data_IF_344210365589
#
_entry.id   IF_344210365589
#
_cell.length_a   1.000
_cell.length_b   1.000
_cell.length_c   1.000
_cell.angle_alpha   90.00
_cell.angle_beta   90.00
_cell.angle_gamma   90.00
#
_symmetry.space_group_name_H-M   'P 1'
#
loop_
_entity.id
_entity.type
_entity.pdbx_description
1 polymer ?
#
# COMPACT_ATOMS: atom_id res chain seq x y z
N UNK A 1 -13.75 0.34 7.22
CA UNK A 1 -13.80 1.67 6.76
C UNK A 1 -14.05 2.24 5.49
N UNK A 2 -14.75 2.99 5.48
CA UNK A 2 -15.19 3.94 4.20
C UNK A 2 -14.19 4.65 3.56
N UNK A 3 -14.19 4.69 2.28
CA UNK A 3 -13.32 6.03 1.36
C UNK A 3 -14.11 7.17 1.62
N UNK A 4 -13.03 8.13 2.21
CA UNK A 4 -13.61 9.39 1.87
C UNK A 4 -13.27 10.27 1.54
N UNK A 5 -12.25 9.99 0.80
CA UNK A 5 -11.71 11.10 -0.22
C UNK A 5 -11.56 10.29 -1.63
N UNK A 6 -11.94 10.93 -2.81
CA UNK A 6 -12.22 10.49 -3.79
C UNK A 6 -10.40 10.18 -4.33
N UNK A 7 -10.38 9.26 -4.99
CA UNK A 7 -8.54 9.31 -5.75
C UNK A 7 -8.64 10.10 -7.17
N UNK A 8 -9.51 10.81 -7.75
CA UNK A 8 -9.14 11.36 -8.95
C UNK A 8 -8.36 11.07 -9.89
N UNK A 9 -7.57 11.21 -10.08
CA UNK A 9 -6.29 11.06 -11.52
C UNK A 9 -5.49 9.39 -10.78
N UNK A 10 -5.26 9.46 -9.42
CA UNK A 10 -4.32 8.86 -8.45
C UNK A 10 -4.89 7.07 -9.29
N UNK A 11 -3.57 6.72 -9.47
CA UNK A 11 -3.56 5.34 -10.01
C UNK A 11 -2.57 4.13 -9.84
N UNK A 12 -1.83 4.71 -8.72
CA UNK A 12 -0.64 4.23 -8.26
C UNK A 12 -1.17 2.58 -8.05
N UNK A 13 -2.11 2.05 -7.46
CA UNK A 13 -2.49 0.96 -6.95
C UNK A 13 -2.66 -0.36 -7.97
N UNK A 14 -3.13 0.78 -9.19
CA UNK A 14 -3.30 0.56 -10.39
C UNK A 14 -2.39 -0.11 -10.95
N UNK A 15 -0.83 0.09 -10.61
CA UNK A 15 0.26 0.40 -11.52
C UNK A 15 1.12 -0.56 -10.64
N UNK A 16 1.29 -0.29 -9.21
CA UNK A 16 2.10 -0.76 -8.00
C UNK A 16 1.53 -1.96 -7.05
N UNK A 17 0.64 -1.94 -7.66
CA UNK A 17 -0.35 -3.49 -6.55
C UNK A 17 -0.17 -4.68 -7.65
N UNK A 18 0.21 -5.62 -6.94
CA UNK A 18 -0.68 -6.95 -7.67
C UNK A 18 -1.59 -7.62 -7.13
N UNK A 19 -2.77 -7.50 -7.94
CA UNK A 19 -4.13 -7.49 -7.93
C UNK A 19 -4.76 -8.51 -8.67
N UNK A 20 -6.10 -9.04 -8.55
CA UNK A 20 -6.75 -9.41 -9.93
C UNK A 20 -7.86 -8.16 -10.34
N UNK A 21 -7.58 -8.02 -11.58
CA UNK A 21 -9.21 -6.59 -11.81
C UNK A 21 -9.79 -7.21 -13.01
N UNK A 22 -11.05 -7.93 -13.16
CA UNK A 22 -11.56 -8.42 -13.78
C UNK A 22 -10.87 -9.20 -15.19
N UNK A 23 -10.14 -10.83 -14.57
CA UNK A 23 -9.31 -11.28 -15.22
C UNK A 23 -7.91 -10.69 -15.49
N UNK A 24 -7.96 -9.70 -15.43
CA UNK A 24 -6.38 -9.29 -15.67
C UNK A 24 -5.15 -9.37 -14.40
N UNK A 25 -4.15 -9.96 -14.34
CA UNK A 25 -3.37 -10.17 -12.96
C UNK A 25 -2.84 -9.18 -13.33
N UNK A 26 -2.89 -7.80 -12.15
CA UNK A 26 -2.17 -6.44 -12.40
C UNK A 26 -1.14 -6.48 -11.43
N UNK A 27 0.00 -6.23 -12.02
CA UNK A 27 1.54 -6.11 -11.46
C UNK A 27 2.01 -4.67 -11.92
N UNK A 28 3.42 -4.28 -11.18
CA UNK A 28 4.39 -3.57 -11.89
C UNK A 28 4.46 -3.63 -13.03
N UNK A 29 4.61 -4.45 -13.87
CA UNK A 29 4.93 -4.65 -15.14
C UNK A 29 3.51 -5.05 -16.18
N UNK A 30 2.10 -4.75 -15.52
CA UNK A 30 1.22 -5.40 -15.99
C UNK A 30 0.22 -4.45 -16.00
N UNK A 31 0.44 -2.90 -16.16
CA UNK A 31 -0.84 -1.83 -14.96
C UNK A 31 -2.19 -2.32 -15.39
N UNK A 32 -2.85 -2.16 -14.76
CA UNK A 32 -4.42 -2.14 -14.94
C UNK A 32 -4.83 -1.39 -16.40
N UNK A 33 -5.23 -2.33 -17.35
CA UNK A 33 -5.89 -1.68 -18.55
C UNK A 33 -7.11 -0.74 -17.86
N UNK A 34 -8.00 -0.47 -17.08
CA UNK A 34 -9.02 0.92 -16.61
C UNK A 34 -7.99 1.95 -16.35
N UNK A 35 -6.90 2.30 -16.88
CA UNK A 35 -6.03 3.17 -16.42
C UNK A 35 -6.19 4.62 -17.22
N UNK A 36 -7.23 5.63 -16.97
CA UNK A 36 -7.68 6.51 -17.78
C UNK A 36 -7.54 7.77 -17.20
N UNK A 37 -6.73 8.33 -16.85
CA UNK A 37 -6.38 9.90 -15.70
C UNK A 37 -7.15 9.45 -14.37
N UNK A 38 -6.69 8.22 -13.78
CA UNK A 38 -6.94 7.43 -12.58
C UNK A 38 -7.80 5.94 -13.00
N UNK A 39 -8.95 5.85 -12.03
CA UNK A 39 -9.39 4.36 -12.12
C UNK A 39 -10.45 4.80 -13.17
N UNK A 40 -11.01 4.28 -14.58
CA UNK A 40 -11.88 4.36 -14.91
C UNK A 40 -13.15 3.65 -14.76
N UNK A 41 -12.81 3.04 -13.76
CA UNK A 41 -14.09 2.43 -13.48
C UNK A 41 -14.26 1.98 -11.93
N UNK A 42 -13.78 2.86 -11.29
CA UNK A 42 -13.51 3.48 -9.76
C UNK A 42 -15.26 2.60 -9.12
N UNK A 43 -16.23 3.71 -9.36
CA UNK A 43 -17.46 3.02 -8.79
C UNK A 43 -17.60 1.67 -8.95
N UNK A 44 -17.09 1.14 -10.31
CA UNK A 44 -17.63 -0.32 -10.17
C UNK A 44 -16.53 -1.46 -10.42
N UNK A 45 -15.92 -1.07 -9.56
CA UNK A 45 -14.06 -2.04 -8.96
C UNK A 45 -14.60 -3.04 -8.63
N UNK A 46 -13.75 -4.59 -8.69
CA UNK A 46 -13.58 -5.24 -8.53
C UNK A 46 -13.84 -5.53 -6.71
N UNK A 47 -14.38 -6.36 -6.47
CA UNK A 47 -14.27 -6.39 -4.65
C UNK A 47 -12.72 -6.34 -3.93
N UNK A 48 -11.82 -6.88 -4.89
CA UNK A 48 -10.20 -7.08 -4.41
C UNK A 48 -9.86 -5.24 -4.12
N UNK A 49 -9.76 -4.62 -5.18
CA UNK A 49 -10.20 -3.40 -5.55
C UNK A 49 -10.42 -2.57 -4.17
N UNK A 50 -11.97 -3.04 -3.68
CA UNK A 50 -12.46 -2.26 -2.93
C UNK A 50 -11.73 -2.21 -1.19
N UNK A 51 -11.52 -3.80 -1.43
CA UNK A 51 -10.81 -4.11 -0.35
C UNK A 51 -9.59 -3.38 0.51
N UNK A 52 -8.91 -3.03 -0.34
CA UNK A 52 -7.73 -2.28 -0.99
C UNK A 52 -7.71 -1.21 0.23
N UNK A 53 -7.00 -0.67 1.49
CA UNK A 53 -7.08 -0.09 2.16
C UNK A 53 -5.86 1.65 1.87
N UNK A 54 -5.92 2.55 0.63
CA UNK A 54 -4.97 3.17 0.78
C UNK A 54 -5.37 4.16 1.76
N UNK A 55 -4.38 4.74 2.96
CA UNK A 55 -4.72 5.35 4.15
C UNK A 55 -5.07 7.09 3.91
N UNK A 56 -4.57 6.96 2.84
CA UNK A 56 -4.84 8.87 2.32
C UNK A 56 -6.55 8.41 1.50
N UNK A 57 -7.09 7.90 1.12
CA UNK A 57 -8.48 7.62 1.01
C UNK A 57 -9.45 7.75 1.48
N UNK A 58 -8.80 6.88 2.76
CA UNK A 58 -10.02 6.49 4.17
C UNK A 58 -9.81 8.05 4.92
N UNK A 59 -9.04 9.18 4.57
CA UNK A 59 -9.10 10.41 5.28
C UNK A 59 -7.96 10.58 6.27
N UNK A 60 -7.51 9.79 6.56
CA UNK A 60 -6.85 9.46 7.94
C UNK A 60 -4.96 10.19 7.86
N UNK A 61 -4.66 10.20 6.25
CA UNK A 61 -3.53 11.35 6.29
C UNK A 61 -3.94 12.38 6.11
N UNK A 62 -2.49 13.10 6.16
CA UNK A 62 -2.95 14.90 5.43
C UNK A 62 -3.06 14.72 4.21
N UNK A 63 -3.97 16.42 3.36
CA UNK A 63 -4.15 16.40 2.17
C UNK A 63 -2.91 16.28 1.58
N UNK A 64 -1.65 16.94 1.68
CA UNK A 64 -0.41 17.02 1.31
C UNK A 64 -0.15 15.53 0.68
N UNK A 65 -0.16 14.30 1.65
CA UNK A 65 0.01 12.97 1.50
C UNK A 65 -0.31 12.33 -0.01
N UNK A 66 -1.14 12.97 -0.89
CA UNK A 66 -1.97 12.33 -1.94
C UNK A 66 -0.52 11.57 -2.99
N UNK A 67 -1.06 10.38 -3.09
CA UNK A 67 -0.01 9.42 -3.56
C UNK A 67 0.38 9.63 -4.94
N UNK A 68 -1.08 10.29 -5.66
CA UNK A 68 -0.23 10.78 -7.24
C UNK A 68 0.36 11.85 -6.87
N UNK A 69 1.01 12.83 -6.03
CA UNK A 69 2.04 13.90 -5.60
C UNK A 69 3.08 13.87 -5.43
N UNK A 70 3.10 12.86 -4.52
CA UNK A 70 4.37 12.43 -3.37
C UNK A 70 4.92 10.94 -3.83
N UNK A 71 3.77 10.59 -4.90
CA UNK A 71 4.56 9.17 -5.38
C UNK A 71 4.83 7.97 -4.04
N UNK A 72 4.09 8.19 -3.05
CA UNK A 72 4.39 7.10 -1.79
C UNK A 72 3.00 6.97 -1.24
N UNK A 73 2.94 5.80 -0.97
CA UNK A 73 1.58 4.69 -0.74
C UNK A 73 1.62 4.65 0.86
N UNK A 74 0.80 4.32 1.54
CA UNK A 74 0.35 3.94 2.73
C UNK A 74 -0.67 3.03 3.10
N UNK A 75 0.03 1.60 3.04
CA UNK A 75 -1.42 0.90 3.33
C UNK A 75 -1.88 0.34 4.88
N UNK A 76 -2.81 0.08 5.46
CA UNK A 76 -3.09 -0.13 6.59
C UNK A 76 -3.11 -2.13 6.57
N UNK A 77 -2.24 -2.85 7.10
CA UNK A 77 -2.35 -4.08 7.78
C UNK A 77 -2.58 -4.62 8.81
N UNK A 78 -3.22 -5.64 9.30
CA UNK A 78 -3.42 -6.21 10.68
C UNK A 78 -2.14 -7.15 11.04
N UNK A 79 -2.26 -7.12 12.16
CA UNK A 79 -1.38 -8.39 13.26
C UNK A 79 -2.15 -8.78 14.53
N UNK A 80 -1.57 -9.91 15.37
CA UNK A 80 -2.37 -10.41 16.42
C UNK A 80 -2.24 -9.36 17.48
N UNK A 81 -1.62 -8.01 17.56
CA UNK A 81 -2.03 -6.69 18.24
C UNK A 81 -2.18 -5.83 18.18
N UNK A 82 -3.00 -5.81 16.78
CA UNK A 82 -3.88 -4.78 15.77
C UNK A 82 -3.13 -4.58 14.52
N UNK A 83 -2.70 -3.01 14.37
CA UNK A 83 -2.37 -2.76 12.90
C UNK A 83 -1.18 -2.57 12.78
N UNK A 84 -0.67 -2.64 11.78
CA UNK A 84 1.23 -1.86 11.10
C UNK A 84 0.57 -1.13 10.09
N UNK A 85 1.49 -0.63 9.50
CA UNK A 85 1.91 0.31 8.69
C UNK A 85 2.56 -0.19 7.46
N UNK A 86 2.60 -0.26 6.05
CA UNK A 86 2.99 -0.55 5.24
C UNK A 86 3.18 0.94 4.49
N UNK A 87 4.83 1.65 3.97
CA UNK A 87 4.85 3.08 3.45
C UNK A 87 5.78 2.03 2.36
N UNK A 88 5.24 2.75 0.76
CA UNK A 88 5.67 2.23 -0.15
C UNK A 88 6.01 3.48 -1.00
N UNK A 89 7.16 3.03 -1.63
CA UNK A 89 7.57 4.34 -3.10
C UNK A 89 7.21 3.86 -4.06
N UNK A 90 6.11 4.54 -4.81
CA UNK A 90 5.88 4.53 -6.24
C UNK A 90 5.67 5.82 -6.67
N UNK A 91 7.52 5.82 -6.79
CA UNK A 91 7.69 6.36 -7.97
C UNK A 91 8.20 7.96 -7.24
N UNK A 92 7.73 8.19 -5.78
CA UNK A 92 8.77 9.10 -4.95
C UNK A 92 9.28 8.58 -4.12
N UNK A 93 9.62 9.60 -3.56
CA UNK A 93 10.77 9.10 -2.33
C UNK A 93 9.62 9.22 -1.10
N UNK A 94 10.67 8.27 0.14
CA UNK A 94 9.81 8.50 1.35
C UNK A 94 10.76 9.42 2.10
N UNK A 95 10.56 10.84 2.71
CA UNK A 95 11.25 11.58 3.11
C UNK A 95 11.15 11.56 4.74
N UNK A 96 12.04 12.52 5.50
CA UNK A 96 12.16 12.12 6.69
C UNK A 96 10.01 13.07 7.05
N UNK A 97 9.58 14.22 6.26
CA UNK A 97 8.38 14.82 7.16
C UNK A 97 7.72 13.55 6.52
N UNK A 98 7.63 12.62 5.81
CA UNK A 98 6.64 11.68 5.69
C UNK A 98 6.77 10.28 6.69
N UNK A 99 7.84 9.67 7.18
CA UNK A 99 8.02 9.47 8.55
C UNK A 99 7.70 9.87 9.51
N UNK A 100 8.04 10.91 10.08
CA UNK A 100 7.63 11.93 10.77
C UNK A 100 6.28 11.73 11.50
N UNK A 101 5.44 12.07 10.12
CA UNK A 101 4.28 12.16 9.76
C UNK A 101 3.30 10.74 10.46
N UNK A 102 4.11 9.87 10.09
CA UNK A 102 3.92 8.08 10.38
C UNK A 102 3.85 7.89 11.66
N UNK A 103 4.92 8.32 12.27
CA UNK A 103 5.28 8.36 13.61
C UNK A 103 4.65 8.04 14.70
N UNK A 104 3.01 9.82 14.03
CA UNK A 104 1.87 10.09 15.12
C UNK A 104 0.83 9.41 15.46
N UNK A 105 0.87 7.97 14.76
CA UNK A 105 0.16 7.03 14.40
C UNK A 105 0.03 5.92 15.53
N UNK A 106 1.57 6.05 15.88
CA UNK A 106 2.35 4.67 17.49
C UNK A 106 1.84 3.52 16.48
N UNK A 107 1.81 3.30 15.76
CA UNK A 107 1.50 1.89 15.37
C UNK A 107 3.42 1.46 14.50
N UNK A 108 2.77 0.14 14.18
CA UNK A 108 4.38 -0.36 13.87
C UNK A 108 4.67 -0.11 12.15
N UNK A 109 5.65 0.48 12.17
CA UNK A 109 6.04 0.70 10.89
C UNK A 109 6.67 -0.09 9.83
N UNK A 110 6.62 -0.69 8.45
CA UNK A 110 7.61 -1.19 7.95
C UNK A 110 7.79 -0.59 6.51
N UNK A 111 8.93 -0.05 5.53
CA UNK A 111 9.53 0.70 4.74
C UNK A 111 10.54 0.40 4.19
N UNK A 112 10.65 0.50 2.42
CA UNK A 112 11.43 -0.21 2.00
C UNK A 112 12.40 1.10 1.33
N UNK A 113 13.21 1.58 1.26
CA UNK A 113 14.40 2.47 0.77
C UNK A 113 15.58 1.98 0.17
N UNK A 114 16.47 2.66 -0.80
CA UNK A 114 17.22 2.24 -1.17
C UNK A 114 17.71 0.92 -1.55
N UNK A 115 16.54 -0.15 -1.49
CA UNK A 115 16.70 -1.76 -1.49
C UNK A 115 16.83 -1.98 -0.17
N UNK A 116 16.78 -1.39 0.63
CA UNK A 116 16.77 -1.63 2.51
C UNK A 116 15.69 -1.81 3.14
N UNK A 117 15.19 -2.66 3.62
CA UNK A 117 13.85 -2.43 4.98
C UNK A 117 14.09 -2.14 6.03
N UNK A 118 13.26 -1.40 6.31
CA UNK A 118 13.67 -0.51 7.59
C UNK A 118 12.00 -0.67 8.59
N UNK A 119 12.14 -1.10 9.87
CA UNK A 119 10.94 -1.42 10.72
C UNK A 119 11.24 -0.76 12.19
N UNK A 120 10.14 -0.21 12.40
CA UNK A 120 10.04 0.68 13.36
C UNK A 120 8.62 0.20 14.08
N UNK A 121 8.82 -0.25 15.55
CA UNK A 121 8.40 -0.88 16.34
C UNK A 121 8.93 -2.04 17.20
N UNK A 122 7.77 -2.88 18.08
CA UNK A 122 8.11 -3.85 19.48
C UNK A 122 9.37 -4.78 18.49
N UNK A 123 9.94 -5.49 19.44
CA UNK A 123 10.62 -6.65 19.01
C UNK A 123 9.40 -7.67 18.90
N UNK A 124 8.36 -7.70 19.26
CA UNK A 124 7.40 -8.82 19.17
C UNK A 124 6.99 -8.15 17.09
N UNK A 125 6.91 -7.06 17.21
CA UNK A 125 6.42 -7.22 15.60
C UNK A 125 7.68 -7.26 14.86
N UNK A 126 8.97 -7.21 15.00
CA UNK A 126 9.88 -7.52 14.18
C UNK A 126 9.96 -9.08 13.97
N UNK A 127 9.70 -9.69 14.70
CA UNK A 127 9.13 -11.19 14.40
C UNK A 127 7.67 -11.45 13.89
N UNK A 128 7.52 -11.01 14.22
CA UNK A 128 5.78 -10.62 13.14
C UNK A 128 6.44 -10.86 11.42
N UNK A 129 6.92 -9.92 11.65
CA UNK A 129 6.90 -9.76 10.15
C UNK A 129 8.41 -10.40 9.60
N UNK A 130 9.31 -10.90 10.27
CA UNK A 130 10.01 -12.22 9.44
C UNK A 130 9.00 -13.23 9.10
N UNK A 131 7.87 -13.50 10.27
CA UNK A 131 7.42 -14.88 9.43
C UNK A 131 6.35 -14.57 8.85
N UNK A 132 5.61 -13.06 8.77
CA UNK A 132 4.87 -12.73 7.60
C UNK A 132 5.29 -12.59 6.24
N UNK A 133 6.98 -12.11 6.18
CA UNK A 133 7.63 -12.52 4.61
C UNK A 133 8.19 -13.54 4.43
N UNK A 134 7.92 -14.59 5.00
CA UNK A 134 8.58 -15.70 5.00
C UNK A 134 6.90 -16.63 4.32
N UNK A 135 6.44 -16.78 5.04
CA UNK A 135 4.98 -17.24 4.90
C UNK A 135 4.24 -16.76 3.43
N UNK A 136 4.20 -15.32 2.84
CA UNK A 136 3.98 -14.71 1.85
C UNK A 136 5.13 -14.92 0.46
N UNK A 137 6.19 -15.17 0.74
CA UNK A 137 7.03 -15.58 -0.02
C UNK A 137 6.93 -16.55 -0.28
N UNK A 138 6.55 -17.72 0.18
CA UNK A 138 6.65 -19.57 -0.32
C UNK A 138 4.98 -19.36 -0.82
N UNK A 139 3.96 -18.37 -0.32
CA UNK A 139 2.73 -18.33 -1.09
C UNK A 139 3.26 -17.94 -2.88
N UNK A 140 3.71 -16.72 -2.58
CA UNK A 140 4.43 -16.31 -4.00
C UNK A 140 5.03 -17.12 -5.19
N UNK A 141 6.06 -17.52 -4.54
CA UNK A 141 6.87 -18.80 -5.43
C UNK A 141 5.53 -20.12 -5.85
N UNK A 142 4.57 -20.33 -5.04
CA UNK A 142 3.64 -21.24 -5.66
C UNK A 142 2.52 -20.93 -6.77
N UNK A 143 3.07 -19.48 -6.57
CA UNK A 143 1.64 -18.79 -7.50
C UNK A 143 2.13 -18.69 -9.04
N UNK A 144 3.96 -18.02 -8.54
CA UNK A 144 4.20 -17.44 -10.06
C UNK A 144 4.99 -18.76 -10.84
N UNK A 145 4.36 -19.44 -10.29
CA UNK A 145 4.91 -20.88 -11.44
C UNK A 145 3.63 -21.08 -12.70
#
# INVERSE_FOLDING_TARGET
MEQTRECGECDLCCKWLSHDVYGQQVSINNPCRFIKNGCSIHKNRPAQCKRYFCMWAQGVLPEWMYPKDIGVMVSVKNWPHGQWLEVMECGGEITDEVITTMLEFKAPIKYTKDGEIFIIGSPEFEEYYKYYVTTHSNLLSSVSD
#
